data_IF_948779831796
#
_entry.id   IF_948779831796
#
_cell.length_a   1.000
_cell.length_b   1.000
_cell.length_c   1.000
_cell.angle_alpha   90.00
_cell.angle_beta   90.00
_cell.angle_gamma   90.00
#
_symmetry.space_group_name_H-M   'P 1'
#
loop_
_entity.id
_entity.type
_entity.pdbx_description
1 polymer ?
#
# COMPACT_ATOMS: atom_id res chain seq x y z
N UNK A 1 -8.19 11.78 0.65
CA UNK A 1 -7.29 11.66 -0.36
C UNK A 1 -7.18 10.26 -1.56
N UNK A 2 -6.07 10.43 -1.71
CA UNK A 2 -6.09 9.87 -3.31
C UNK A 2 -6.56 7.86 -3.15
N UNK A 3 -5.75 8.00 -1.83
CA UNK A 3 -5.73 6.23 -1.21
C UNK A 3 -7.27 5.80 -1.00
N UNK A 4 -8.06 6.93 -0.42
CA UNK A 4 -9.45 6.81 -0.14
C UNK A 4 -10.39 6.58 -1.44
N UNK A 5 -10.07 7.45 -2.40
CA UNK A 5 -11.01 7.40 -3.36
C UNK A 5 -10.75 5.68 -4.68
N UNK A 6 -9.37 5.44 -3.86
CA UNK A 6 -9.23 4.22 -4.44
C UNK A 6 -9.67 2.75 -4.09
N UNK A 7 -9.96 3.18 -2.75
CA UNK A 7 -10.37 2.07 -1.85
C UNK A 7 -11.83 2.10 -1.92
N UNK A 8 -12.59 3.22 -2.09
CA UNK A 8 -14.48 3.24 -2.46
C UNK A 8 -14.38 3.02 -3.80
N UNK A 9 -13.42 2.33 -4.84
CA UNK A 9 -13.65 1.85 -6.48
C UNK A 9 -12.99 1.06 -6.50
N UNK A 10 -12.70 0.27 -5.29
CA UNK A 10 -12.40 -1.27 -5.12
C UNK A 10 -10.89 -1.51 -5.81
N UNK A 11 -10.34 -0.18 -5.96
CA UNK A 11 -8.26 0.29 -6.72
C UNK A 11 -7.72 -0.71 -5.04
N UNK A 12 -7.17 -1.78 -5.52
CA UNK A 12 -5.73 -2.25 -4.77
C UNK A 12 -4.52 -1.06 -5.08
N UNK A 13 -4.30 -0.61 -4.12
CA UNK A 13 -2.81 0.65 -4.38
C UNK A 13 -1.93 0.26 -3.26
N UNK A 14 -1.71 -0.78 -3.18
CA UNK A 14 -0.70 -1.18 -2.63
C UNK A 14 0.31 -0.56 -1.96
N UNK A 15 1.18 0.32 -3.22
CA UNK A 15 2.27 0.75 -2.65
C UNK A 15 1.74 2.37 -2.29
N UNK A 16 0.90 2.91 -3.01
CA UNK A 16 0.93 4.44 -2.73
C UNK A 16 0.07 3.96 -0.80
N UNK A 17 -0.81 2.71 -0.66
CA UNK A 17 -1.04 3.15 1.12
C UNK A 17 0.22 2.72 1.86
N UNK A 18 1.03 2.16 1.14
CA UNK A 18 2.37 1.96 2.17
C UNK A 18 3.14 3.92 1.86
N UNK A 19 3.05 4.28 0.51
CA UNK A 19 3.67 5.57 1.26
C UNK A 19 2.73 6.45 1.72
N UNK A 20 1.34 6.46 1.60
CA UNK A 20 0.62 7.26 2.81
C UNK A 20 1.07 7.35 4.10
N UNK A 21 0.77 5.67 4.79
CA UNK A 21 1.37 5.60 5.63
C UNK A 21 2.75 5.98 6.46
N UNK A 22 3.78 5.75 5.47
CA UNK A 22 5.27 6.25 5.76
C UNK A 22 4.90 7.90 6.05
N UNK A 23 4.29 8.80 5.19
CA UNK A 23 4.29 10.04 5.16
C UNK A 23 3.34 10.25 6.73
N UNK A 24 2.33 9.32 6.47
CA UNK A 24 1.74 9.77 8.27
C UNK A 24 2.55 9.33 9.38
N UNK A 25 3.58 9.14 9.41
CA UNK A 25 4.57 8.50 10.31
C UNK A 25 3.72 7.37 11.05
N UNK A 26 2.77 6.76 10.07
CA UNK A 26 1.98 5.34 11.38
C UNK A 26 3.12 3.87 10.91
N UNK A 27 4.13 3.72 10.39
CA UNK A 27 4.53 2.97 9.46
C UNK A 27 6.11 3.47 9.62
N UNK A 28 7.31 2.84 9.57
CA UNK A 28 8.62 2.68 9.04
C UNK A 28 8.89 2.50 7.51
N UNK A 29 10.22 2.49 7.28
CA UNK A 29 10.35 2.28 5.89
C UNK A 29 10.30 0.84 5.81
N UNK A 30 10.93 0.22 6.53
CA UNK A 30 11.19 -1.17 6.88
C UNK A 30 10.25 -2.02 6.59
N UNK A 31 9.74 -1.44 7.59
CA UNK A 31 7.85 -2.45 8.39
C UNK A 31 6.68 -2.50 6.72
N UNK A 32 6.74 -1.27 6.33
CA UNK A 32 6.53 -1.00 4.80
C UNK A 32 6.86 -1.96 3.91
N UNK A 33 8.17 -1.74 3.46
CA UNK A 33 9.03 -3.34 2.58
C UNK A 33 8.75 -4.63 2.86
N UNK A 34 8.83 -4.76 4.18
CA UNK A 34 8.37 -6.39 5.03
C UNK A 34 6.80 -6.82 4.16
N UNK A 35 5.97 -5.65 4.40
CA UNK A 35 4.55 -5.85 4.04
C UNK A 35 4.39 -5.69 2.90
N UNK A 36 5.43 -5.13 1.97
CA UNK A 36 4.87 -4.96 0.74
C UNK A 36 5.74 -6.70 0.12
N UNK A 37 6.49 -6.94 0.51
CA UNK A 37 7.02 -8.06 0.08
C UNK A 37 6.32 -9.36 0.71
N UNK A 38 5.18 -9.41 1.84
CA UNK A 38 4.66 -10.39 2.41
C UNK A 38 3.69 -10.53 1.39
N UNK A 39 3.27 -9.68 0.07
CA UNK A 39 1.91 -9.75 -0.89
C UNK A 39 2.01 -11.45 -1.53
N UNK A 40 1.14 -11.98 -1.21
CA UNK A 40 1.14 -13.31 -2.68
C UNK A 40 1.09 -12.01 -4.27
N UNK A 41 2.45 -12.80 -4.55
CA UNK A 41 2.64 -12.07 -6.04
C UNK A 41 1.26 -12.30 -6.60
N UNK A 42 0.44 -11.38 -7.39
CA UNK A 42 -0.74 -11.58 -7.91
C UNK A 42 0.20 -11.50 -9.41
N UNK A 43 -0.50 -13.07 -9.70
CA UNK A 43 0.28 -12.95 -11.04
C UNK A 43 -0.56 -12.22 -12.60
N UNK A 44 0.19 -11.41 -12.83
CA UNK A 44 -0.68 -10.91 -14.16
C UNK A 44 -0.79 -11.36 -14.92
N UNK A 45 -1.95 -11.79 -15.81
CA UNK A 45 -1.97 -12.21 -17.09
C UNK A 45 -1.99 -11.42 -18.28
#
# INVERSE_FOLDING_TARGET
MLVELATSRGVEMPVAQAVAAILSGTVTIDAAIEALMMRPFKAEE
#
